data_IF_331637757250
#
_entry.id   IF_331637757250
#
_cell.length_a   1.000
_cell.length_b   1.000
_cell.length_c   1.000
_cell.angle_alpha   90.00
_cell.angle_beta   90.00
_cell.angle_gamma   90.00
#
_symmetry.space_group_name_H-M   'P 1'
#
loop_
_entity.id
_entity.type
_entity.pdbx_description
1 polymer ?
#
# COMPACT_ATOMS: atom_id res chain seq x y z
N UNK A 1 30.71 1.22 101.15
CA UNK A 1 30.16 -0.32 101.16
C UNK A 1 29.26 -0.24 100.10
N UNK A 2 29.43 -0.80 98.93
CA UNK A 2 29.93 -2.44 98.45
C UNK A 2 28.44 -3.29 98.89
N UNK A 3 27.79 -3.93 98.07
CA UNK A 3 28.47 -5.08 96.85
C UNK A 3 27.22 -5.44 95.99
N UNK A 4 26.58 -5.23 94.55
CA UNK A 4 27.05 -6.21 93.56
C UNK A 4 26.33 -7.50 93.85
N UNK A 5 25.83 -7.78 92.08
CA UNK A 5 25.70 -8.83 91.59
C UNK A 5 24.39 -9.08 90.01
N UNK A 6 24.78 -8.11 89.54
CA UNK A 6 25.22 -9.13 88.30
C UNK A 6 24.11 -10.56 87.54
N UNK A 7 23.47 -10.52 86.62
CA UNK A 7 23.04 -11.35 85.42
C UNK A 7 23.35 -10.74 84.19
N UNK A 8 24.27 -11.39 83.51
CA UNK A 8 24.60 -10.75 81.94
C UNK A 8 23.62 -11.35 80.63
N UNK A 9 23.30 -10.49 79.76
CA UNK A 9 22.88 -11.50 78.74
C UNK A 9 22.74 -9.37 77.67
N UNK A 10 23.71 -10.12 76.97
CA UNK A 10 23.92 -8.85 76.06
C UNK A 10 22.91 -8.27 74.91
N UNK A 11 22.70 -7.61 74.46
CA UNK A 11 22.63 -7.52 72.88
C UNK A 11 22.18 -6.05 72.69
N UNK A 12 23.42 -5.06 72.45
CA UNK A 12 23.33 -3.98 71.50
C UNK A 12 23.31 -4.41 70.31
N UNK A 13 21.82 -3.63 69.66
CA UNK A 13 21.67 -3.78 68.29
C UNK A 13 21.78 -2.45 67.86
N UNK A 14 23.30 -2.25 67.72
CA UNK A 14 23.60 -0.73 66.62
C UNK A 14 23.20 -1.88 65.11
N UNK A 15 22.02 -1.28 64.64
CA UNK A 15 21.70 -1.08 63.14
C UNK A 15 22.69 -1.18 62.49
N UNK A 16 23.52 -1.66 61.96
CA UNK A 16 24.95 -1.19 61.13
C UNK A 16 24.01 -2.80 59.97
N UNK A 17 23.05 -1.81 59.16
CA UNK A 17 22.10 -2.74 58.00
C UNK A 17 23.55 -2.29 57.05
N UNK A 18 24.15 -3.18 56.82
CA UNK A 18 24.88 -3.42 55.05
C UNK A 18 24.68 -2.42 54.12
N UNK A 19 25.82 -2.14 53.79
CA UNK A 19 25.85 -1.93 52.57
C UNK A 19 25.53 -2.28 51.38
N UNK A 20 23.91 -1.27 50.54
CA UNK A 20 23.69 -1.80 49.31
C UNK A 20 24.64 -2.42 48.43
N UNK A 21 24.11 -3.42 48.03
CA UNK A 21 24.95 -3.96 46.77
C UNK A 21 25.21 -3.13 45.62
N UNK A 22 26.23 -2.17 45.83
CA UNK A 22 26.87 -1.17 44.45
C UNK A 22 28.11 -2.22 44.23
N UNK A 23 27.77 -2.37 42.97
CA UNK A 23 28.87 -3.05 41.72
C UNK A 23 28.98 -2.27 41.16
N UNK A 24 30.11 -1.30 41.20
CA UNK A 24 30.99 0.02 40.57
C UNK A 24 29.84 1.16 40.33
N UNK A 25 29.46 1.62 41.58
CA UNK A 25 28.14 2.54 41.47
C UNK A 25 27.02 2.43 40.96
N UNK A 26 26.43 1.45 40.68
CA UNK A 26 25.31 1.25 40.18
C UNK A 26 24.80 0.42 41.22
N UNK A 27 22.99 0.20 41.16
CA UNK A 27 22.40 -0.43 41.70
C UNK A 27 21.92 -2.16 40.82
N UNK A 28 22.01 -2.86 41.29
CA UNK A 28 22.00 -4.42 40.38
C UNK A 28 20.26 -4.40 40.69
N UNK A 29 19.60 -4.56 39.68
CA UNK A 29 18.00 -4.65 39.93
C UNK A 29 17.66 -5.91 40.39
N UNK A 30 18.17 -7.21 39.85
CA UNK A 30 17.50 -8.65 39.63
C UNK A 30 18.17 -8.68 40.95
N UNK A 31 19.13 -8.71 41.45
CA UNK A 31 19.69 -8.49 43.49
C UNK A 31 18.61 -7.57 44.15
N UNK A 32 18.23 -6.86 44.00
CA UNK A 32 17.51 -5.97 44.95
C UNK A 32 15.81 -6.10 44.72
N UNK A 33 15.20 -6.73 43.56
CA UNK A 33 14.37 -7.56 43.65
C UNK A 33 14.22 -8.54 44.13
N UNK A 34 15.31 -9.69 44.15
CA UNK A 34 15.19 -11.07 45.06
C UNK A 34 15.39 -10.51 46.17
N UNK A 35 15.87 -9.75 46.70
CA UNK A 35 16.18 -9.25 48.33
C UNK A 35 14.80 -9.09 48.72
N UNK A 36 14.19 -7.98 48.09
CA UNK A 36 12.99 -7.34 48.62
C UNK A 36 11.87 -8.44 48.24
N UNK A 37 11.77 -9.31 47.73
CA UNK A 37 10.49 -10.43 47.53
C UNK A 37 9.96 -9.51 46.34
N UNK A 38 10.24 -9.22 45.89
CA UNK A 38 9.27 -8.19 44.88
C UNK A 38 8.89 -9.38 43.45
N UNK A 39 7.83 -9.94 43.67
CA UNK A 39 7.57 -11.28 42.60
C UNK A 39 7.20 -9.84 41.31
N UNK A 40 8.54 -10.32 39.74
CA UNK A 40 8.39 -10.29 39.03
C UNK A 40 7.11 -10.22 38.13
N UNK A 41 6.69 -8.68 37.99
CA UNK A 41 5.08 -8.79 38.05
C UNK A 41 5.02 -7.98 36.50
N UNK A 42 4.80 -8.94 35.51
CA UNK A 42 4.55 -8.32 34.00
C UNK A 42 2.81 -7.68 33.75
N UNK A 43 2.36 -7.47 34.73
CA UNK A 43 1.49 -6.86 34.87
C UNK A 43 1.35 -5.66 33.69
N UNK A 44 2.28 -4.51 34.28
CA UNK A 44 2.82 -3.52 33.36
C UNK A 44 2.36 -3.93 31.49
N UNK A 45 2.60 -4.98 31.23
CA UNK A 45 2.65 -5.75 29.89
C UNK A 45 1.22 -5.34 29.62
N UNK A 46 0.28 -5.28 30.50
CA UNK A 46 -1.58 -5.29 29.81
C UNK A 46 -1.78 -4.11 29.00
N UNK A 47 -0.62 -2.79 29.71
CA UNK A 47 -1.12 -1.29 29.40
C UNK A 47 -1.05 -1.68 27.88
N UNK A 48 -2.23 -0.83 27.12
CA UNK A 48 -2.24 -1.05 25.95
C UNK A 48 -0.29 0.51 25.06
N UNK A 49 -0.02 1.70 26.28
CA UNK A 49 1.08 1.64 25.99
C UNK A 49 2.42 0.97 25.93
N UNK A 50 2.37 -0.20 26.34
CA UNK A 50 3.48 -1.49 26.23
C UNK A 50 3.77 -2.13 24.96
N UNK A 51 2.44 -2.22 24.58
CA UNK A 51 2.29 -2.80 22.94
C UNK A 51 2.89 -1.74 22.15
N UNK A 52 2.71 -0.37 22.26
CA UNK A 52 3.12 0.87 21.33
C UNK A 52 4.33 1.13 21.60
N UNK A 53 5.12 0.85 22.76
CA UNK A 53 6.45 1.00 22.78
C UNK A 53 7.24 0.11 22.13
N UNK A 54 6.74 -1.55 22.27
CA UNK A 54 7.64 -2.67 21.87
C UNK A 54 7.41 -2.33 20.20
N UNK A 55 5.93 -2.37 19.87
CA UNK A 55 6.40 -2.05 18.35
C UNK A 55 7.26 -0.71 17.73
N UNK A 56 7.17 0.59 18.24
CA UNK A 56 8.29 1.44 18.13
C UNK A 56 9.16 1.61 18.20
N UNK A 57 9.92 0.52 18.71
CA UNK A 57 11.37 0.32 19.20
C UNK A 57 11.55 -0.49 18.73
N UNK A 58 10.72 -1.45 18.01
CA UNK A 58 11.42 -2.63 17.09
C UNK A 58 11.95 -1.83 15.93
N UNK A 59 10.86 -0.93 15.78
CA UNK A 59 10.78 -0.16 13.94
C UNK A 59 12.05 0.98 14.17
N UNK A 60 12.38 1.45 15.31
CA UNK A 60 13.74 2.40 15.68
C UNK A 60 14.55 1.30 15.13
N UNK A 61 14.81 0.12 15.67
CA UNK A 61 15.73 -0.63 15.63
C UNK A 61 15.87 -0.93 14.27
N UNK A 62 15.05 -1.54 13.42
CA UNK A 62 15.00 -1.48 12.22
C UNK A 62 15.56 -0.84 11.14
N UNK A 63 15.06 0.54 11.61
CA UNK A 63 15.46 1.67 11.17
C UNK A 63 17.04 1.91 11.57
N UNK A 64 17.41 2.17 12.51
CA UNK A 64 18.82 1.80 12.90
C UNK A 64 19.47 1.05 11.81
N UNK A 65 19.21 -0.39 11.71
CA UNK A 65 19.89 -1.45 11.20
C UNK A 65 20.09 -1.60 9.49
N UNK A 66 18.90 -0.24 8.95
CA UNK A 66 18.57 -0.16 7.80
C UNK A 66 19.55 1.33 7.38
N UNK A 67 20.49 2.03 7.89
CA UNK A 67 21.01 2.89 8.16
C UNK A 67 19.93 4.34 8.00
N UNK A 68 18.74 4.15 8.41
CA UNK A 68 17.94 4.76 8.41
C UNK A 68 18.47 5.73 9.81
N UNK A 69 17.40 6.83 10.49
CA UNK A 69 17.46 8.18 10.94
C UNK A 69 16.72 7.19 12.38
N UNK A 70 17.54 6.58 13.21
CA UNK A 70 17.08 6.36 14.76
C UNK A 70 17.15 6.77 16.21
N UNK A 71 16.07 7.20 17.06
CA UNK A 71 16.24 7.87 17.83
C UNK A 71 17.66 7.13 19.05
N UNK A 72 17.79 6.06 18.73
CA UNK A 72 18.67 5.63 19.82
C UNK A 72 19.96 4.64 19.02
N UNK A 73 20.94 4.71 19.54
CA UNK A 73 22.28 4.03 18.62
C UNK A 73 22.03 2.48 19.46
N UNK A 74 21.53 1.52 18.70
CA UNK A 74 21.14 0.12 18.71
C UNK A 74 21.89 -0.80 18.76
N UNK A 75 23.58 -0.71 17.90
CA UNK A 75 24.83 -0.81 17.38
C UNK A 75 24.36 -2.37 16.89
N UNK A 76 24.87 -3.60 17.37
CA UNK A 76 25.01 -4.77 17.18
C UNK A 76 23.94 -5.53 17.65
N UNK A 77 23.31 -4.80 18.79
CA UNK A 77 22.14 -5.18 19.67
C UNK A 77 20.81 -5.86 18.78
N UNK A 78 20.31 -6.96 19.46
CA UNK A 78 18.72 -7.20 18.99
C UNK A 78 17.81 -6.37 19.72
N UNK A 79 16.68 -6.32 18.49
CA UNK A 79 15.85 -5.41 18.25
C UNK A 79 14.47 -6.00 19.39
N UNK A 80 14.90 -5.90 21.20
CA UNK A 80 13.95 -6.61 21.95
C UNK A 80 13.79 -5.11 23.30
N UNK A 81 12.61 -5.74 23.29
CA UNK A 81 12.19 -4.65 24.50
C UNK A 81 13.20 -4.36 25.44
N UNK A 82 14.33 -6.16 26.35
CA UNK A 82 15.26 -5.53 27.12
C UNK A 82 16.05 -4.84 26.74
N UNK A 83 16.25 -4.80 25.54
CA UNK A 83 17.58 -4.24 25.26
C UNK A 83 17.34 -2.28 24.84
N UNK A 84 16.08 -2.30 24.46
CA UNK A 84 15.54 -0.78 25.00
C UNK A 84 15.69 -0.22 26.07
N UNK A 85 14.94 -1.43 27.94
CA UNK A 85 15.14 -0.58 28.73
C UNK A 85 16.77 -0.91 29.01
N UNK A 86 17.72 -1.29 28.62
CA UNK A 86 18.88 -1.18 29.18
C UNK A 86 19.28 0.27 28.31
N UNK A 87 19.01 0.74 27.14
CA UNK A 87 19.40 1.99 26.51
C UNK A 87 18.82 2.72 27.18
N UNK A 88 17.54 2.90 27.60
CA UNK A 88 16.82 3.81 28.50
C UNK A 88 17.51 4.12 29.72
N UNK A 89 17.44 2.96 30.44
CA UNK A 89 18.52 2.98 31.41
C UNK A 89 20.17 3.88 31.46
N UNK A 90 20.48 3.68 29.84
CA UNK A 90 21.80 4.32 29.93
C UNK A 90 21.88 5.55 30.44
N UNK A 91 20.78 6.40 29.97
CA UNK A 91 20.51 8.02 30.03
C UNK A 91 19.64 8.32 30.86
N UNK A 92 19.66 8.33 32.41
CA UNK A 92 18.74 8.86 33.53
C UNK A 92 17.33 10.37 32.89
N UNK A 93 18.20 10.99 31.84
CA UNK A 93 17.21 12.37 31.06
C UNK A 93 16.03 11.52 30.62
N UNK A 94 16.20 10.67 29.97
CA UNK A 94 15.02 9.44 29.29
C UNK A 94 14.38 8.76 30.20
N UNK A 95 14.67 8.12 30.80
CA UNK A 95 13.85 7.53 31.44
C UNK A 95 12.05 8.02 31.90
N UNK A 96 11.79 9.39 32.19
CA UNK A 96 11.02 9.95 32.57
C UNK A 96 10.35 9.81 31.14
N UNK A 97 10.24 10.46 30.34
CA UNK A 97 10.02 10.55 28.66
C UNK A 97 9.78 9.18 28.72
N UNK A 98 10.16 8.33 28.68
CA UNK A 98 10.04 6.62 28.47
C UNK A 98 8.70 6.38 29.34
N UNK A 99 8.65 6.76 30.21
CA UNK A 99 7.77 6.46 31.16
C UNK A 99 6.52 7.21 30.68
N UNK A 100 6.05 8.14 30.99
CA UNK A 100 5.55 9.15 30.56
C UNK A 100 4.80 8.43 29.22
N UNK A 101 5.52 7.97 28.12
CA UNK A 101 4.84 7.70 26.89
C UNK A 101 4.12 6.54 26.66
N UNK A 102 4.56 5.31 27.33
CA UNK A 102 4.18 4.47 28.21
C UNK A 102 3.05 3.95 29.06
N UNK A 103 2.87 5.36 29.97
CA UNK A 103 1.83 5.85 30.73
C UNK A 103 0.60 6.21 30.22
N UNK A 104 0.65 7.36 29.55
CA UNK A 104 -0.18 8.17 29.29
C UNK A 104 -0.63 7.85 27.58
N UNK A 105 0.04 7.12 27.18
CA UNK A 105 -0.49 6.49 25.74
C UNK A 105 -1.75 6.83 25.81
N UNK A 106 -2.74 6.88 24.88
CA UNK A 106 -4.21 6.90 24.36
C UNK A 106 -5.34 7.32 25.44
N UNK A 107 -4.71 8.03 25.97
CA UNK A 107 -5.36 9.02 27.12
C UNK A 107 -6.08 10.02 26.01
N UNK A 108 -6.83 10.72 26.18
CA UNK A 108 -7.54 12.01 25.97
C UNK A 108 -6.73 13.02 25.80
N UNK A 109 -6.10 13.62 24.80
CA UNK A 109 -4.70 14.33 24.88
C UNK A 109 -3.51 13.51 24.16
N UNK A 110 -3.48 12.55 24.95
CA UNK A 110 -2.19 12.00 23.74
C UNK A 110 -2.65 11.54 22.40
N UNK A 111 -3.77 10.83 22.02
CA UNK A 111 -4.23 10.25 21.20
C UNK A 111 -3.75 8.36 20.62
N UNK A 112 -4.04 8.15 19.75
CA UNK A 112 -3.80 6.32 19.49
C UNK A 112 -2.90 6.53 18.40
N UNK A 113 -2.53 5.61 17.88
CA UNK A 113 -1.95 5.12 16.54
C UNK A 113 -2.80 4.26 16.33
N UNK A 114 -3.12 4.25 14.87
CA UNK A 114 -4.24 3.40 14.00
C UNK A 114 -3.38 2.25 13.53
N UNK A 115 -4.00 1.19 13.19
CA UNK A 115 -3.65 0.00 12.67
C UNK A 115 -2.83 0.88 11.19
N UNK A 116 -3.46 1.62 10.08
CA UNK A 116 -3.08 2.12 9.44
C UNK A 116 -1.15 2.58 9.67
N UNK A 117 -1.62 2.93 10.73
CA UNK A 117 -0.52 4.16 11.39
C UNK A 117 0.94 3.02 11.70
N UNK A 118 0.50 1.56 12.12
CA UNK A 118 1.71 0.79 12.11
C UNK A 118 2.16 -0.21 10.65
N UNK A 119 1.02 0.06 9.93
CA UNK A 119 1.41 -1.03 8.30
C UNK A 119 2.15 0.53 8.09
N UNK A 120 2.33 1.41 8.12
CA UNK A 120 2.85 3.18 6.80
C UNK A 120 4.51 2.64 8.08
N UNK A 121 4.47 2.06 8.53
CA UNK A 121 5.94 2.10 9.56
C UNK A 121 7.39 1.29 8.97
N UNK A 122 6.54 -0.16 8.06
CA UNK A 122 7.43 -0.85 7.40
C UNK A 122 8.98 -0.57 6.18
N UNK A 123 8.71 1.06 5.68
CA UNK A 123 9.00 1.88 4.78
C UNK A 123 9.00 2.86 5.25
N UNK A 124 9.44 2.72 6.64
CA UNK A 124 10.23 4.65 7.59
C UNK A 124 11.27 4.72 7.16
N UNK A 125 11.89 5.19 7.01
CA UNK A 125 13.19 5.66 6.99
C UNK A 125 13.87 6.56 8.22
N UNK A 126 12.48 7.48 8.91
CA UNK A 126 13.06 8.08 10.39
C UNK A 126 11.68 7.12 11.20
N UNK A 127 12.43 7.69 11.97
CA UNK A 127 11.47 7.98 13.83
C UNK A 127 10.35 8.77 13.55
N UNK A 128 9.78 8.81 12.71
CA UNK A 128 8.11 9.97 12.80
C UNK A 128 6.97 9.20 13.48
N UNK A 129 6.69 7.95 13.61
CA UNK A 129 5.64 7.78 14.03
C UNK A 129 6.03 8.28 15.90
N UNK A 130 7.21 7.64 16.30
CA UNK A 130 8.04 8.02 17.60
C UNK A 130 8.03 9.84 17.78
N UNK A 131 8.11 10.61 16.89
CA UNK A 131 7.84 12.05 16.76
C UNK A 131 6.86 12.47 16.90
N UNK A 132 5.80 11.70 16.40
CA UNK A 132 4.20 11.87 16.71
C UNK A 132 3.58 12.28 17.85
N UNK A 133 4.11 10.97 18.59
CA UNK A 133 3.53 10.45 19.86
C UNK A 133 4.59 11.21 21.17
N UNK A 134 5.80 11.87 20.86
CA UNK A 134 6.11 12.74 21.47
C UNK A 134 6.04 13.94 21.22
N UNK A 135 5.26 14.50 20.47
CA UNK A 135 4.59 15.52 20.47
C UNK A 135 3.49 15.98 21.01
N UNK A 136 2.67 14.63 20.96
CA UNK A 136 1.79 14.69 21.97
C UNK A 136 1.62 14.10 23.60
N UNK A 137 2.71 13.77 23.95
CA UNK A 137 3.81 13.39 24.93
C UNK A 137 3.83 14.83 26.01
N UNK A 138 4.61 15.85 25.16
CA UNK A 138 5.14 16.97 25.24
C UNK A 138 4.32 18.10 25.38
N UNK A 139 3.24 17.86 24.65
CA UNK A 139 1.70 18.91 24.98
C UNK A 139 1.15 18.30 26.24
N UNK A 140 1.09 17.01 26.57
CA UNK A 140 0.50 16.34 27.67
C UNK A 140 1.11 16.91 29.22
N UNK A 141 2.25 16.34 28.93
CA UNK A 141 2.85 16.87 30.20
C UNK A 141 3.47 18.02 30.38
N UNK A 142 3.34 18.82 29.86
CA UNK A 142 3.17 20.65 29.77
C UNK A 142 2.22 20.99 31.52
N UNK A 143 1.41 20.19 31.32
CA UNK A 143 0.90 20.21 33.07
C UNK A 143 0.76 19.71 34.33
N UNK A 144 1.34 20.91 35.14
CA UNK A 144 1.76 20.34 36.06
C UNK A 144 1.23 19.21 37.23
N UNK A 145 -0.06 18.82 37.46
CA UNK A 145 -0.85 18.34 37.89
C UNK A 145 -0.57 16.74 37.07
N UNK A 146 0.05 17.08 35.99
CA UNK A 146 -0.03 15.48 34.80
C UNK A 146 1.06 14.96 35.44
N UNK A 147 2.22 16.01 35.39
CA UNK A 147 3.37 15.44 36.28
C UNK A 147 3.45 14.84 37.41
N UNK A 148 2.72 15.29 38.30
CA UNK A 148 2.78 14.89 39.69
C UNK A 148 2.27 13.34 39.71
N UNK A 149 1.03 13.35 38.90
CA UNK A 149 0.35 11.63 39.01
C UNK A 149 1.68 10.73 38.40
N UNK A 150 1.91 11.16 37.10
CA UNK A 150 3.12 10.12 36.26
C UNK A 150 4.19 9.92 37.39
N UNK A 151 5.00 10.79 38.30
CA UNK A 151 6.32 10.69 39.25
C UNK A 151 5.39 9.59 40.25
N UNK A 152 4.39 9.83 40.92
CA UNK A 152 3.59 8.85 41.76
C UNK A 152 3.61 7.33 41.19
N UNK A 153 3.25 7.39 40.24
CA UNK A 153 2.72 5.99 39.65
C UNK A 153 4.22 5.36 39.04
N UNK A 154 5.36 5.96 38.56
CA UNK A 154 6.74 5.91 38.28
C UNK A 154 6.93 5.03 39.70
N UNK A 155 7.01 5.43 40.93
CA UNK A 155 7.52 5.40 41.97
C UNK A 155 6.99 3.80 42.53
N UNK A 156 5.79 3.34 41.81
CA UNK A 156 5.61 2.11 42.06
C UNK A 156 5.87 1.12 41.05
N UNK A 157 5.80 1.42 40.02
CA UNK A 157 5.90 0.64 38.55
C UNK A 157 6.94 0.77 37.78
N UNK A 158 7.92 1.34 38.38
CA UNK A 158 9.04 1.75 37.33
C UNK A 158 10.11 -0.05 37.92
N UNK A 159 10.13 -0.24 39.05
CA UNK A 159 10.47 -1.50 39.29
C UNK A 159 10.23 -2.71 38.07
N UNK A 160 9.31 -3.31 38.33
CA UNK A 160 8.54 -4.09 37.31
C UNK A 160 8.79 -4.05 35.87
N UNK A 161 9.09 -3.28 35.16
CA UNK A 161 9.71 -2.75 34.39
C UNK A 161 11.20 -2.67 34.14
N UNK A 162 11.97 -2.53 34.97
CA UNK A 162 13.47 -2.80 35.04
C UNK A 162 14.35 -1.27 35.13
N UNK A 163 13.37 -0.69 35.27
CA UNK A 163 13.90 1.17 34.81
C UNK A 163 14.68 1.79 36.38
N UNK A 164 15.53 2.02 35.58
CA UNK A 164 16.67 2.83 37.08
C UNK A 164 15.46 4.05 37.86
N UNK A 165 16.29 4.26 38.53
CA UNK A 165 15.52 5.22 39.76
C UNK A 165 15.57 6.58 39.64
N UNK A 166 14.76 7.25 39.58
CA UNK A 166 15.57 9.11 39.29
C UNK A 166 13.95 9.64 40.36
N UNK A 167 14.99 10.50 41.17
CA UNK A 167 14.71 11.37 41.81
C UNK A 167 13.83 12.51 41.33
N UNK A 168 12.52 12.93 42.48
CA UNK A 168 11.65 13.74 41.85
C UNK A 168 11.95 14.78 41.01
N UNK A 169 12.55 15.71 41.88
CA UNK A 169 13.42 16.94 41.21
C UNK A 169 13.85 16.37 39.24
N UNK A 170 15.16 15.46 39.62
CA UNK A 170 14.91 15.04 38.06
C UNK A 170 14.18 14.77 37.76
N UNK A 171 13.26 14.00 37.88
CA UNK A 171 12.20 13.42 37.20
C UNK A 171 11.52 14.47 36.80
N UNK A 172 11.21 15.05 37.16
CA UNK A 172 10.29 16.57 36.95
C UNK A 172 10.83 18.13 36.23
N UNK A 173 12.44 17.92 36.05
CA UNK A 173 13.04 18.96 35.41
C UNK A 173 12.98 18.03 33.69
N UNK A 174 13.55 16.85 33.98
CA UNK A 174 13.53 16.25 32.65
C UNK A 174 12.22 16.24 32.10
N UNK A 175 11.27 16.30 32.55
CA UNK A 175 9.32 16.10 31.88
C UNK A 175 9.07 17.61 31.44
N UNK A 176 9.93 18.90 31.80
CA UNK A 176 9.85 20.35 32.07
C UNK A 176 10.65 20.60 30.84
N UNK A 177 11.81 20.04 30.58
CA UNK A 177 12.49 20.01 29.59
C UNK A 177 12.15 19.90 28.52
N UNK A 178 11.56 18.05 28.34
CA UNK A 178 10.80 17.78 27.06
C UNK A 178 9.74 18.52 26.46
N UNK A 179 8.69 19.07 27.70
CA UNK A 179 7.67 19.69 27.02
C UNK A 179 8.05 20.75 26.65
N UNK A 180 9.05 21.81 27.10
CA UNK A 180 9.43 22.59 26.02
C UNK A 180 9.98 22.80 24.90
N UNK A 181 10.55 21.34 24.47
CA UNK A 181 10.62 21.07 23.12
C UNK A 181 9.95 20.41 22.21
N UNK A 182 8.12 21.05 22.56
CA UNK A 182 7.09 20.47 22.06
C UNK A 182 7.46 21.14 20.46
N UNK A 183 7.44 22.47 20.43
CA UNK A 183 7.69 23.40 19.29
C UNK A 183 8.59 22.28 18.06
N UNK A 184 9.81 22.34 18.69
CA UNK A 184 10.77 21.51 17.77
C UNK A 184 10.49 20.26 17.58
N UNK A 185 9.76 19.24 18.04
CA UNK A 185 9.61 18.44 18.15
C UNK A 185 8.33 17.94 16.86
N UNK A 186 7.01 19.32 17.06
CA UNK A 186 5.90 19.01 16.07
C UNK A 186 6.68 19.36 14.40
N UNK A 187 8.20 20.42 14.55
CA UNK A 187 9.02 20.45 13.34
C UNK A 187 9.45 19.79 12.99
N UNK A 188 10.34 18.83 13.83
CA UNK A 188 11.09 17.48 13.66
C UNK A 188 9.43 16.44 12.61
N UNK A 189 8.86 16.16 13.07
CA UNK A 189 7.66 15.72 12.83
C UNK A 189 6.78 15.77 11.30
N UNK A 190 6.95 17.29 11.45
CA UNK A 190 6.06 17.59 10.26
C UNK A 190 7.52 17.14 9.20
N UNK A 191 9.09 17.76 9.26
CA UNK A 191 9.94 17.52 7.95
C UNK A 191 10.42 15.67 7.79
N UNK A 192 10.10 15.21 8.76
CA UNK A 192 9.96 13.28 8.56
C UNK A 192 8.90 13.18 7.78
N UNK A 193 7.61 13.63 7.89
CA UNK A 193 6.46 13.28 7.22
C UNK A 193 6.72 13.66 6.07
N UNK A 194 7.13 15.11 5.65
CA UNK A 194 7.61 15.26 3.89
C UNK A 194 8.30 14.57 3.58
N UNK A 195 9.34 13.97 4.28
CA UNK A 195 10.65 13.13 3.43
C UNK A 195 10.23 12.01 3.38
N UNK A 196 9.18 11.36 4.36
CA UNK A 196 8.50 10.38 4.19
C UNK A 196 7.72 10.32 2.61
N UNK A 197 7.00 11.00 2.66
CA UNK A 197 6.33 11.54 1.58
C UNK A 197 6.75 11.42 0.31
N UNK A 198 7.82 12.07 0.01
CA UNK A 198 8.68 12.61 -1.01
C UNK A 198 9.60 10.72 -1.20
N UNK A 199 10.32 10.22 -0.46
CA UNK A 199 10.80 8.78 -0.88
C UNK A 199 9.53 7.50 -1.23
N UNK A 200 8.68 8.25 -0.55
CA UNK A 200 7.80 6.58 -1.07
C UNK A 200 7.17 7.16 -2.63
N UNK A 201 7.02 9.00 -2.83
CA UNK A 201 6.66 8.86 -4.76
C UNK A 201 7.65 8.79 -5.21
N UNK A 202 8.97 8.84 -4.89
CA UNK A 202 10.07 8.34 -6.11
C UNK A 202 10.12 6.85 -5.94
N UNK A 203 9.98 6.10 -4.81
CA UNK A 203 9.52 4.20 -4.87
C UNK A 203 8.62 3.97 -5.98
N UNK A 204 7.21 4.43 -5.71
CA UNK A 204 6.32 4.76 -6.38
C UNK A 204 6.62 4.23 -7.87
N UNK A 205 7.16 5.91 -8.17
CA UNK A 205 7.91 5.83 -9.60
C UNK A 205 8.46 5.53 -10.22
N UNK A 206 9.44 4.57 -9.18
CA UNK A 206 10.46 3.91 -9.94
C UNK A 206 9.52 2.17 -10.17
N UNK A 207 9.30 1.87 -9.18
CA UNK A 207 8.46 0.70 -9.62
C UNK A 207 7.11 0.92 -10.81
N UNK A 208 6.56 1.64 -10.55
CA UNK A 208 5.79 2.25 -12.02
C UNK A 208 6.99 2.17 -13.37
N UNK A 209 8.19 2.82 -13.05
CA UNK A 209 9.03 2.65 -14.37
C UNK A 209 9.14 1.24 -14.93
N UNK A 210 9.89 0.74 -13.49
CA UNK A 210 10.19 -0.60 -13.97
C UNK A 210 9.39 -1.49 -14.42
N UNK A 211 7.83 -1.33 -13.72
CA UNK A 211 6.82 -2.35 -14.20
C UNK A 211 6.23 -2.34 -15.62
N UNK A 212 6.49 -1.27 -16.37
CA UNK A 212 6.39 -0.77 -17.53
C UNK A 212 7.51 -0.63 -18.67
N UNK A 213 8.75 -1.36 -18.39
CA UNK A 213 9.68 -2.07 -18.89
C UNK A 213 9.55 -3.23 -18.84
N UNK A 214 8.94 -3.35 -17.75
CA UNK A 214 8.71 -5.33 -17.84
C UNK A 214 7.64 -5.79 -19.05
N UNK A 215 6.33 -4.83 -18.83
CA UNK A 215 4.98 -4.83 -19.43
C UNK A 215 5.72 -5.08 -20.88
N UNK A 216 6.46 -4.10 -21.27
CA UNK A 216 6.90 -3.70 -22.62
C UNK A 216 7.88 -4.88 -23.29
N UNK A 217 8.30 -5.34 -22.66
CA UNK A 217 9.55 -6.70 -22.99
C UNK A 217 8.64 -7.76 -23.42
N UNK A 218 7.69 -8.26 -22.37
CA UNK A 218 7.39 -9.55 -22.17
C UNK A 218 6.17 -8.97 -23.46
N UNK A 219 5.23 -7.76 -23.56
CA UNK A 219 4.60 -7.69 -24.67
C UNK A 219 5.56 -7.94 -25.90
N UNK A 220 6.60 -7.41 -25.79
CA UNK A 220 7.55 -7.29 -27.04
C UNK A 220 8.14 -9.17 -27.59
N UNK A 221 7.91 -10.10 -27.04
CA UNK A 221 8.00 -11.36 -26.99
C UNK A 221 6.93 -12.28 -27.29
N UNK A 222 5.86 -11.88 -27.10
CA UNK A 222 4.53 -12.28 -27.28
C UNK A 222 4.28 -12.50 -28.45
N UNK A 223 3.91 -13.73 -29.31
CA UNK A 223 3.93 -13.72 -30.94
C UNK A 223 1.97 -13.35 -30.86
N UNK A 224 1.95 -12.71 -32.10
CA UNK A 224 0.48 -12.36 -32.12
C UNK A 224 0.16 -13.64 -33.46
N UNK A 225 -1.21 -14.41 -32.77
CA UNK A 225 -1.46 -15.53 -33.09
C UNK A 225 -2.39 -15.35 -34.16
N UNK A 226 -2.60 -15.92 -35.37
CA UNK A 226 -3.27 -15.36 -36.54
C UNK A 226 -4.68 -16.11 -36.51
N UNK A 227 -5.56 -15.52 -36.44
CA UNK A 227 -7.03 -16.47 -36.07
C UNK A 227 -8.05 -16.28 -38.19
N UNK A 228 -8.64 -17.32 -37.95
CA UNK A 228 -9.33 -17.07 -39.17
C UNK A 228 -10.92 -16.79 -38.77
N UNK A 229 -12.07 -16.05 -39.04
CA UNK A 229 -13.13 -15.84 -38.41
C UNK A 229 -13.80 -16.97 -39.66
N UNK A 230 -14.69 -17.85 -38.99
CA UNK A 230 -15.15 -19.03 -39.59
C UNK A 230 -16.92 -18.65 -39.19
N UNK A 231 -17.66 -18.75 -40.32
CA UNK A 231 -19.22 -19.27 -40.34
C UNK A 231 -19.78 -20.52 -39.82
N UNK A 232 -18.94 -21.55 -39.69
CA UNK A 232 -18.82 -23.29 -39.30
C UNK A 232 -18.96 -24.23 -41.08
N UNK A 233 -19.21 -25.37 -40.56
CA UNK A 233 -19.31 -26.30 -41.84
C UNK A 233 -20.58 -25.83 -42.78
N UNK A 234 -21.57 -25.86 -42.13
CA UNK A 234 -22.98 -24.87 -42.94
C UNK A 234 -23.58 -23.72 -42.99
N UNK A 235 -22.04 -22.97 -43.77
CA UNK A 235 -22.62 -21.62 -44.23
C UNK A 235 -23.00 -22.07 -45.02
N UNK A 236 -24.28 -20.70 -45.70
CA UNK A 236 -25.15 -19.85 -46.49
C UNK A 236 -24.11 -19.13 -47.73
N UNK A 237 -24.59 -19.40 -48.84
CA UNK A 237 -24.09 -18.53 -49.82
C UNK A 237 -23.21 -17.36 -49.82
N UNK A 238 -24.02 -16.52 -48.89
CA UNK A 238 -23.83 -15.14 -48.52
C UNK A 238 -22.83 -15.10 -47.80
N UNK A 239 -22.83 -16.05 -46.47
CA UNK A 239 -21.59 -16.22 -45.79
C UNK A 239 -20.37 -16.51 -46.30
N UNK A 240 -20.32 -17.59 -46.95
CA UNK A 240 -19.29 -17.73 -47.67
C UNK A 240 -18.57 -16.33 -48.82
N UNK A 241 -19.80 -15.88 -49.44
CA UNK A 241 -19.16 -15.00 -50.34
C UNK A 241 -18.35 -13.68 -49.26
N UNK A 242 -19.16 -13.18 -47.43
CA UNK A 242 -18.59 -12.65 -46.90
C UNK A 242 -17.71 -13.30 -46.45
N UNK A 243 -16.90 -14.22 -46.08
CA UNK A 243 -16.17 -15.22 -45.36
C UNK A 243 -14.86 -15.19 -46.73
N UNK A 244 -15.13 -14.99 -48.28
CA UNK A 244 -13.97 -14.31 -48.77
C UNK A 244 -13.49 -12.85 -48.41
N UNK A 245 -14.31 -12.12 -48.56
CA UNK A 245 -13.73 -10.41 -48.13
C UNK A 245 -13.08 -10.85 -46.59
N UNK A 246 -13.75 -11.34 -45.64
CA UNK A 246 -12.65 -11.51 -44.30
C UNK A 246 -11.75 -12.48 -44.72
N UNK A 247 -12.02 -13.31 -45.39
CA UNK A 247 -9.85 -13.75 -45.55
C UNK A 247 -8.93 -13.34 -46.40
N UNK A 248 -9.29 -12.06 -46.83
CA UNK A 248 -8.35 -11.10 -47.09
C UNK A 248 -7.84 -10.20 -46.09
N UNK A 249 -8.27 -10.21 -45.50
CA UNK A 249 -7.62 -9.36 -44.00
C UNK A 249 -6.56 -10.07 -43.03
N UNK A 250 -5.84 -9.54 -42.20
CA UNK A 250 -5.10 -10.43 -40.98
C UNK A 250 -6.05 -10.00 -39.70
N UNK A 251 -6.03 -11.05 -39.27
CA UNK A 251 -6.74 -11.32 -38.26
C UNK A 251 -5.32 -11.88 -37.03
N UNK A 252 -5.28 -11.14 -36.04
CA UNK A 252 -4.89 -11.59 -34.94
C UNK A 252 -4.91 -11.49 -33.98
N UNK A 253 -4.41 -12.29 -32.20
CA UNK A 253 -4.80 -12.44 -31.32
C UNK A 253 -3.35 -12.28 -30.68
N UNK A 254 -3.80 -11.49 -29.48
CA UNK A 254 -2.23 -11.36 -28.54
C UNK A 254 -2.55 -11.06 -27.22
N UNK A 255 -2.05 -12.10 -26.20
CA UNK A 255 -2.23 -11.96 -25.27
C UNK A 255 -1.65 -10.64 -24.10
N UNK A 256 -2.51 -10.13 -23.33
CA UNK A 256 -2.73 -8.84 -22.72
C UNK A 256 -1.42 -9.40 -21.19
N UNK A 257 -0.90 -8.34 -21.49
CA UNK A 257 -0.05 -8.26 -19.98
C UNK A 257 -0.07 -6.94 -19.06
N UNK A 258 -0.50 -7.50 -17.44
CA UNK A 258 -1.19 -6.24 -16.70
C UNK A 258 0.43 -5.66 -16.34
N UNK A 259 -0.14 -4.67 -15.54
CA UNK A 259 1.20 -3.53 -15.14
C UNK A 259 2.24 -4.12 -14.27
N UNK A 260 2.08 -5.34 -13.97
CA UNK A 260 3.04 -6.25 -13.12
C UNK A 260 3.72 -6.83 -13.91
N UNK A 261 3.60 -7.32 -15.18
CA UNK A 261 3.92 -8.52 -15.96
C UNK A 261 3.30 -9.33 -15.86
N UNK A 262 2.47 -9.70 -15.53
CA UNK A 262 1.89 -10.97 -15.45
C UNK A 262 0.89 -10.90 -16.66
N UNK A 263 0.59 -11.98 -17.16
CA UNK A 263 0.04 -12.69 -18.62
C UNK A 263 -1.42 -12.61 -17.98
N UNK A 264 -2.81 -12.01 -18.61
CA UNK A 264 -4.06 -11.93 -18.32
C UNK A 264 -4.36 -13.08 -19.14
N UNK A 265 -5.89 -13.33 -18.59
CA UNK A 265 -6.79 -14.37 -19.11
C UNK A 265 -7.07 -14.50 -20.25
N UNK A 266 -7.22 -12.72 -20.86
CA UNK A 266 -7.75 -12.53 -22.00
C UNK A 266 -6.93 -12.01 -22.75
N UNK A 267 -7.59 -11.99 -24.20
CA UNK A 267 -6.96 -12.09 -25.36
C UNK A 267 -7.03 -10.32 -26.27
N UNK A 268 -6.34 -9.72 -26.49
CA UNK A 268 -6.54 -8.17 -27.36
C UNK A 268 -6.99 -8.82 -28.94
N UNK A 269 -7.79 -8.65 -29.40
CA UNK A 269 -7.21 -9.00 -31.23
C UNK A 269 -7.44 -7.68 -32.01
N UNK A 270 -6.56 -8.00 -33.34
CA UNK A 270 -6.49 -7.05 -34.48
C UNK A 270 -6.75 -7.17 -35.48
N UNK A 271 -6.72 -6.71 -36.20
CA UNK A 271 -7.11 -6.63 -38.22
C UNK A 271 -6.22 -5.48 -38.37
N UNK A 272 -5.10 -5.95 -39.43
CA UNK A 272 -4.45 -5.22 -39.94
C UNK A 272 -3.30 -4.52 -39.13
N UNK A 273 -3.13 -5.85 -37.94
CA UNK A 273 -1.92 -4.87 -37.00
C UNK A 273 -3.05 -3.86 -36.40
N UNK A 274 -4.07 -3.31 -36.65
CA UNK A 274 -4.84 -2.52 -35.16
C UNK A 274 -5.48 -3.32 -34.58
N UNK A 275 -5.81 -2.63 -33.33
CA UNK A 275 -6.67 -3.07 -31.88
C UNK A 275 -8.14 -3.13 -32.83
N UNK A 276 -8.88 -4.39 -32.63
CA UNK A 276 -10.53 -3.99 -33.30
C UNK A 276 -11.29 -3.46 -32.15
N UNK A 277 -10.98 -3.49 -30.81
CA UNK A 277 -11.87 -2.66 -29.85
C UNK A 277 -10.95 -1.93 -28.92
N UNK A 278 -11.58 -1.32 -28.34
CA UNK A 278 -10.53 -0.34 -27.17
C UNK A 278 -10.76 -1.04 -26.08
N UNK A 279 -11.91 -1.99 -25.63
CA UNK A 279 -12.18 -2.70 -24.50
C UNK A 279 -11.88 -3.77 -24.75
N UNK A 280 -11.09 -5.01 -24.18
CA UNK A 280 -10.61 -6.19 -23.97
C UNK A 280 -11.85 -7.31 -24.41
N UNK A 281 -12.79 -7.13 -24.48
CA UNK A 281 -14.07 -8.03 -24.87
C UNK A 281 -14.47 -8.25 -25.89
N UNK A 282 -13.20 -8.44 -26.85
CA UNK A 282 -13.56 -9.24 -28.34
C UNK A 282 -14.02 -10.30 -28.27
N UNK A 283 -15.07 -11.13 -28.33
CA UNK A 283 -14.90 -12.56 -28.85
C UNK A 283 -15.54 -12.26 -30.38
N UNK A 284 -14.60 -13.53 -30.91
CA UNK A 284 -14.46 -13.64 -32.36
C UNK A 284 -16.13 -14.55 -32.59
N UNK A 285 -16.70 -15.19 -31.75
CA UNK A 285 -17.93 -15.59 -31.70
C UNK A 285 -18.68 -14.80 -32.03
N UNK A 286 -19.05 -13.54 -30.76
CA UNK A 286 -20.09 -12.61 -31.31
C UNK A 286 -19.50 -11.64 -32.32
N UNK A 287 -18.48 -11.60 -32.81
CA UNK A 287 -18.03 -11.27 -33.99
C UNK A 287 -18.56 -11.72 -35.59
N UNK A 288 -18.46 -12.71 -35.26
CA UNK A 288 -19.32 -13.69 -36.34
C UNK A 288 -20.71 -13.57 -36.59
N UNK A 289 -21.24 -13.62 -35.40
CA UNK A 289 -23.15 -13.67 -34.87
C UNK A 289 -23.54 -12.27 -35.62
N UNK A 290 -22.85 -11.43 -34.96
CA UNK A 290 -23.00 -9.64 -35.68
C UNK A 290 -22.80 -9.49 -37.16
N UNK A 291 -22.44 -10.13 -37.97
CA UNK A 291 -21.61 -10.31 -39.06
C UNK A 291 -23.27 -11.47 -39.82
N UNK A 292 -23.75 -12.62 -38.95
CA UNK A 292 -24.44 -13.68 -39.53
C UNK A 292 -26.29 -12.36 -39.27
N UNK A 293 -25.77 -11.61 -38.42
CA UNK A 293 -26.92 -10.92 -38.05
C UNK A 293 -27.29 -10.06 -39.26
N UNK A 294 -26.12 -8.46 -39.20
CA UNK A 294 -26.36 -8.13 -40.69
C UNK A 294 -26.84 -8.74 -41.77
N UNK A 295 -26.32 -10.01 -42.08
CA UNK A 295 -26.53 -11.26 -43.37
C UNK A 295 -27.96 -11.37 -43.42
N UNK A 296 -28.54 -11.43 -42.27
CA UNK A 296 -29.65 -12.05 -42.09
C UNK A 296 -30.52 -10.51 -42.62
N UNK A 297 -30.15 -9.74 -42.07
CA UNK A 297 -31.55 -8.56 -42.02
C UNK A 297 -31.20 -8.33 -43.37
N UNK A 298 -30.49 -8.44 -44.40
CA UNK A 298 -30.47 -8.49 -45.81
C UNK A 298 -31.86 -9.40 -46.60
N UNK A 299 -31.70 -10.46 -45.96
CA UNK A 299 -33.33 -10.89 -46.38
C UNK A 299 -34.09 -10.44 -45.57
N UNK A 300 -34.47 -10.20 -44.59
CA UNK A 300 -35.96 -9.55 -44.28
C UNK A 300 -36.49 -8.19 -44.77
N UNK A 301 -35.14 -7.44 -45.31
CA UNK A 301 -35.24 -6.15 -45.83
C UNK A 301 -36.07 -6.88 -47.53
N UNK A 302 -35.41 -7.91 -48.05
CA UNK A 302 -35.73 -8.33 -49.38
C UNK A 302 -37.21 -9.39 -49.16
N UNK A 303 -37.33 -9.66 -48.00
CA UNK A 303 -39.03 -10.20 -47.87
C UNK A 303 -39.84 -9.33 -48.01
N UNK A 304 -39.28 -8.19 -47.17
CA UNK A 304 -40.74 -7.24 -47.38
C UNK A 304 -41.09 -6.41 -48.88
N UNK A 305 -39.79 -6.48 -49.35
CA UNK A 305 -39.70 -5.91 -50.81
C UNK A 305 -40.47 -7.30 -52.16
N UNK A 306 -40.52 -8.12 -51.57
CA UNK A 306 -40.48 -9.41 -52.46
C UNK A 306 -39.37 -9.93 -53.27
N UNK A 307 -38.49 -9.01 -52.99
CA UNK A 307 -37.14 -8.80 -53.96
C UNK A 307 -36.11 -9.36 -53.66
N UNK A 308 -35.45 -10.62 -54.34
CA UNK A 308 -33.83 -11.06 -54.29
C UNK A 308 -33.14 -10.14 -54.78
N UNK A 309 -33.51 -9.02 -55.85
CA UNK A 309 -32.21 -8.31 -56.18
C UNK A 309 -31.73 -7.32 -54.88
N UNK A 310 -32.61 -6.90 -53.88
CA UNK A 310 -32.59 -6.00 -53.15
C UNK A 310 -31.34 -6.97 -51.76
N UNK A 311 -31.66 -8.42 -51.74
CA UNK A 311 -30.87 -8.60 -50.14
C UNK A 311 -29.59 -9.02 -51.68
N UNK A 312 -29.71 -9.46 -52.57
CA UNK A 312 -28.01 -9.35 -53.24
C UNK A 312 -27.38 -7.83 -53.08
N UNK A 313 -28.16 -7.10 -53.39
CA UNK A 313 -27.42 -5.55 -52.95
C UNK A 313 -26.89 -5.25 -51.76
N UNK A 314 -28.11 -5.74 -50.64
CA UNK A 314 -27.64 -5.23 -49.40
C UNK A 314 -26.27 -6.34 -48.83
N UNK A 315 -26.11 -7.70 -49.45
CA UNK A 315 -24.85 -8.12 -48.56
C UNK A 315 -23.64 -8.06 -49.67
N UNK A 316 -23.83 -7.51 -51.18
CA UNK A 316 -22.87 -6.71 -51.60
C UNK A 316 -22.76 -5.47 -51.09
N UNK A 317 -23.15 -5.01 -50.63
CA UNK A 317 -22.67 -3.72 -49.55
C UNK A 317 -22.17 -4.25 -48.05
N UNK A 318 -22.50 -5.04 -47.76
CA UNK A 318 -21.56 -5.73 -46.46
C UNK A 318 -20.20 -6.21 -46.83
N UNK A 319 -20.25 -6.99 -47.96
CA UNK A 319 -18.81 -7.17 -49.13
C UNK A 319 -17.99 -6.46 -49.39
N UNK A 320 -18.55 -4.78 -49.83
CA UNK A 320 -17.56 -3.43 -50.01
C UNK A 320 -17.43 -3.27 -48.57
N UNK A 321 -17.97 -3.06 -47.40
CA UNK A 321 -17.98 -2.45 -46.15
C UNK A 321 -16.89 -2.90 -45.55
N UNK A 322 -16.79 -4.02 -45.66
CA UNK A 322 -15.68 -5.13 -45.49
C UNK A 322 -14.32 -4.86 -45.63
N UNK A 323 -14.03 -4.49 -46.83
CA UNK A 323 -13.42 -4.01 -47.90
C UNK A 323 -12.25 -2.42 -47.40
N UNK A 324 -13.35 -1.80 -47.42
CA UNK A 324 -13.13 -0.44 -46.50
C UNK A 324 -12.68 -0.02 -45.37
N UNK A 325 -13.82 -1.08 -44.38
CA UNK A 325 -12.78 -1.02 -43.13
C UNK A 325 -11.42 -1.81 -42.87
N UNK A 326 -11.20 -3.14 -43.87
CA UNK A 326 -9.52 -3.31 -43.93
C UNK A 326 -8.60 -2.49 -44.39
N UNK A 327 -8.88 -1.30 -45.93
CA UNK A 327 -8.07 -0.59 -45.89
C UNK A 327 -8.17 0.35 -45.19
N UNK A 328 -9.64 0.79 -44.41
CA UNK A 328 -9.38 1.87 -43.20
C UNK A 328 -8.32 1.63 -41.53
N UNK A 329 -8.20 0.20 -41.57
CA UNK A 329 -7.70 -0.41 -40.73
C UNK A 329 -6.07 -0.50 -41.38
N UNK A 330 -5.20 0.18 -42.05
CA UNK A 330 -4.21 -0.53 -42.66
C UNK A 330 -3.74 0.78 -42.84
N UNK A 331 -4.56 2.04 -42.82
CA UNK A 331 -4.05 3.43 -42.89
C UNK A 331 -3.44 3.79 -41.60
N UNK A 332 -2.29 4.04 -41.57
CA UNK A 332 -1.80 4.93 -40.67
C UNK A 332 -2.10 6.34 -40.21
N UNK A 333 -2.61 7.20 -40.92
CA UNK A 333 -2.75 8.28 -41.01
C UNK A 333 -4.15 8.52 -40.30
N UNK A 334 -4.93 7.23 -39.49
CA UNK A 334 -5.91 7.42 -38.98
C UNK A 334 -5.48 7.19 -37.61
N UNK A 335 -5.73 8.13 -36.59
CA UNK A 335 -5.21 7.38 -35.19
C UNK A 335 -6.11 6.79 -34.61
N UNK A 336 -5.37 5.40 -33.40
CA UNK A 336 -5.94 4.55 -33.07
C UNK A 336 -7.42 5.21 -32.33
N UNK A 337 -7.61 6.75 -32.01
CA UNK A 337 -8.45 6.85 -31.09
C UNK A 337 -9.64 6.94 -32.07
N UNK A 338 -8.94 7.60 -33.12
CA UNK A 338 -10.24 7.96 -34.24
C UNK A 338 -10.77 6.81 -34.86
N UNK A 339 -9.90 5.48 -35.16
CA UNK A 339 -10.65 4.12 -35.36
C UNK A 339 -11.52 3.46 -34.18
N UNK A 340 -11.12 3.90 -32.72
CA UNK A 340 -11.81 3.41 -31.56
C UNK A 340 -13.41 4.18 -31.52
N UNK A 341 -12.97 5.21 -32.06
CA UNK A 341 -14.69 5.92 -32.23
C UNK A 341 -15.54 5.86 -32.94
N UNK A 342 -14.81 5.31 -34.27
CA UNK A 342 -15.77 4.79 -35.51
C UNK A 342 -16.10 3.30 -34.88
N UNK A 343 -15.63 2.07 -34.09
CA UNK A 343 -15.85 1.14 -34.09
C UNK A 343 -17.13 1.39 -33.02
N UNK A 344 -16.92 2.20 -31.63
CA UNK A 344 -17.65 2.39 -31.19
C UNK A 344 -19.47 2.85 -31.82
N UNK A 345 -19.14 3.89 -32.96
CA UNK A 345 -20.06 4.13 -33.64
C UNK A 345 -20.72 3.02 -34.52
N UNK A 346 -19.84 2.28 -35.29
CA UNK A 346 -20.14 1.04 -36.27
C UNK A 346 -20.12 -0.16 -35.59
N UNK A 347 -20.49 -0.59 -34.06
CA UNK A 347 -20.56 -1.30 -32.98
C UNK A 347 -21.79 -1.08 -32.09
N UNK A 348 -23.03 -1.38 -32.32
CA UNK A 348 -23.99 -0.59 -31.60
C UNK A 348 -24.85 -1.40 -30.81
N UNK A 349 -24.28 -0.51 -29.20
CA UNK A 349 -25.11 -0.50 -28.48
C UNK A 349 -26.45 0.95 -27.95
N UNK A 350 -25.96 1.33 -29.06
CA UNK A 350 -27.04 2.79 -29.61
C UNK A 350 -27.66 2.80 -31.09
N UNK A 351 -27.62 1.58 -31.65
CA UNK A 351 -28.85 2.05 -32.71
C UNK A 351 -30.21 1.21 -32.24
N UNK A 352 -31.16 1.72 -32.56
CA UNK A 352 -32.56 0.96 -32.48
C UNK A 352 -32.72 -0.59 -32.38
N UNK A 353 -31.16 -0.88 -33.25
CA UNK A 353 -30.81 -2.88 -33.48
C UNK A 353 -29.41 -3.07 -33.02
N UNK A 354 -29.84 -4.21 -31.71
CA UNK A 354 -28.80 -5.08 -31.35
C UNK A 354 -28.06 -5.48 -31.80
N UNK A 355 -26.98 -5.50 -31.82
CA UNK A 355 -25.38 -6.48 -31.59
C UNK A 355 -25.30 -6.56 -33.76
N UNK A 356 -25.71 -5.86 -34.47
CA UNK A 356 -25.34 -5.78 -35.95
C UNK A 356 -24.05 -5.09 -35.94
N UNK A 357 -23.34 -5.48 -36.91
CA UNK A 357 -21.61 -5.01 -37.44
C UNK A 357 -21.82 -4.01 -38.76
N UNK A 358 -21.63 -2.47 -38.81
CA UNK A 358 -21.75 -2.03 -40.10
C UNK A 358 -19.98 -1.28 -39.83
N UNK A 359 -19.78 -2.26 -41.06
CA UNK A 359 -18.29 -2.22 -41.52
C UNK A 359 -18.14 -0.88 -41.73
N UNK A 360 -18.96 -0.30 -43.29
CA UNK A 360 -18.90 0.85 -43.60
C UNK A 360 -19.21 2.09 -43.00
N UNK A 361 -20.41 1.93 -42.28
CA UNK A 361 -20.17 3.18 -41.27
C UNK A 361 -18.93 3.07 -39.82
N UNK A 362 -18.34 2.27 -39.57
CA UNK A 362 -17.28 1.96 -39.10
C UNK A 362 -15.81 3.02 -39.56
N UNK A 363 -15.71 2.62 -41.15
CA UNK A 363 -14.69 3.04 -41.98
C UNK A 363 -14.79 4.50 -41.87
N UNK A 364 -16.50 4.49 -42.39
CA UNK A 364 -16.46 6.03 -42.69
C UNK A 364 -16.23 6.87 -41.27
N UNK A 365 -16.81 6.66 -40.27
CA UNK A 365 -16.87 6.91 -39.08
C UNK A 365 -15.26 7.88 -38.22
N UNK A 366 -14.49 7.02 -38.21
CA UNK A 366 -13.02 6.49 -38.07
C UNK A 366 -12.41 7.47 -39.09
N UNK A 367 -12.68 7.99 -40.74
CA UNK A 367 -12.17 8.92 -41.07
C UNK A 367 -12.86 10.39 -41.17
N UNK A 368 -14.21 10.68 -40.55
CA UNK A 368 -14.59 11.55 -40.01
C UNK A 368 -13.82 12.22 -38.61
N UNK A 369 -13.47 11.09 -37.69
CA UNK A 369 -12.91 11.48 -36.41
C UNK A 369 -11.54 12.02 -36.27
N UNK A 370 -10.74 11.21 -37.85
CA UNK A 370 -9.74 11.40 -38.01
C UNK A 370 -9.27 13.00 -38.57
N UNK A 371 -10.79 13.31 -39.68
CA UNK A 371 -10.62 14.72 -39.91
C UNK A 371 -11.05 16.13 -39.36
N UNK A 372 -11.24 15.44 -38.20
CA UNK A 372 -11.64 16.37 -36.32
C UNK A 372 -10.30 16.62 -35.90
N UNK A 373 -9.36 15.84 -35.72
CA UNK A 373 -8.36 15.81 -34.93
C UNK A 373 -8.08 15.18 -33.87
N UNK A 374 -8.49 13.86 -33.85
CA UNK A 374 -8.67 12.87 -32.86
C UNK A 374 -7.45 11.46 -32.87
#
# INVERSE_FOLDING_TARGET
MLILKVVKVSAVFIITTSLMGCTYGKIDPDKVLTELHIKKNDNYKKRPGWSVIEKLSNDDCQTFKSNGKALFDWGNSPCTTDKLIDLVNSNPQIIPIFYASYHEYGRTGVGQLSDDDFYAMRNDKNYTRMLYIFSRIADYVSHKSIVEGIYADFKTDRWSMGLNNVDEESFKVSLSKFAAQKDSIVVQYSQAMQERTRINAQENERIRKEGAKRKSEIEASLPAIRIYPDFGPNSSTSEKFIKEQLDHLHFTKKRSVDEYGNLATTYTYYVEGRKIYPTGNFDVIDFINGIKMTIQRCYEVGAYTDSRSVNNACVAGIAQGIKEWGATARDKSISDRAWFAGAIDGNNRYSPLDNEILFSHWAGMARVYSSRGF
#
